data_IF_247482741177
#
_entry.id   IF_247482741177
#
_cell.length_a   1.000
_cell.length_b   1.000
_cell.length_c   1.000
_cell.angle_alpha   90.00
_cell.angle_beta   90.00
_cell.angle_gamma   90.00
#
_symmetry.space_group_name_H-M   'P 1'
#
loop_
_entity.id
_entity.type
_entity.pdbx_description
1 polymer ?
#
# COMPACT_ATOMS: atom_id res chain seq x y z
N UNK A 1 6.83 10.39 -15.55
CA UNK A 1 7.92 9.80 -16.67
C UNK A 1 8.29 8.52 -16.44
N UNK A 2 8.71 8.23 -15.07
CA UNK A 2 9.41 6.60 -14.93
C UNK A 2 7.89 5.80 -14.80
N UNK A 3 6.98 6.50 -14.03
CA UNK A 3 5.97 5.00 -13.54
C UNK A 3 5.23 4.82 -15.14
N UNK A 4 5.31 6.00 -15.98
CA UNK A 4 4.30 5.85 -17.28
C UNK A 4 5.13 4.59 -17.76
N UNK A 5 6.13 4.98 -17.66
CA UNK A 5 6.89 3.75 -19.03
C UNK A 5 7.03 2.01 -17.90
N UNK A 6 7.15 1.89 -17.05
CA UNK A 6 6.71 1.19 -16.24
C UNK A 6 5.06 0.17 -16.29
N UNK A 7 3.89 1.45 -16.06
CA UNK A 7 2.69 0.77 -16.50
C UNK A 7 2.49 0.24 -18.27
N UNK A 8 3.13 0.91 -19.29
CA UNK A 8 3.56 0.16 -20.09
C UNK A 8 4.29 -1.39 -20.33
N UNK A 9 5.49 -1.13 -20.00
CA UNK A 9 6.11 -2.38 -20.04
C UNK A 9 4.89 -4.08 -19.02
N UNK A 10 4.39 -3.30 -17.86
CA UNK A 10 3.46 -4.39 -17.34
C UNK A 10 2.00 -4.46 -17.75
N UNK A 11 1.27 -3.51 -18.66
CA UNK A 11 0.54 -3.87 -19.51
C UNK A 11 0.32 -4.75 -20.96
N UNK A 12 1.94 -4.59 -21.08
CA UNK A 12 2.68 -6.02 -22.03
C UNK A 12 3.26 -6.77 -21.49
N UNK A 13 2.55 -7.33 -20.03
CA UNK A 13 3.46 -8.53 -19.65
C UNK A 13 4.21 -8.72 -18.71
N UNK A 14 4.37 -8.04 -18.48
CA UNK A 14 5.79 -7.42 -17.26
C UNK A 14 5.30 -7.72 -16.17
N UNK A 15 4.18 -8.87 -15.71
CA UNK A 15 3.94 -9.14 -14.24
C UNK A 15 3.95 -9.84 -13.08
N UNK A 16 5.36 -10.57 -13.76
CA UNK A 16 6.43 -11.64 -12.96
C UNK A 16 7.27 -11.26 -13.23
N UNK A 17 8.34 -11.76 -11.55
CA UNK A 17 9.71 -11.50 -11.53
C UNK A 17 10.16 -12.39 -12.48
N UNK A 18 9.55 -13.55 -13.01
CA UNK A 18 10.16 -14.81 -13.68
C UNK A 18 11.12 -14.93 -14.65
N UNK A 19 11.95 -16.15 -15.05
CA UNK A 19 12.55 -16.13 -16.29
C UNK A 19 12.69 -15.17 -17.06
N UNK A 20 11.53 -15.29 -17.41
CA UNK A 20 10.71 -15.29 -19.04
C UNK A 20 10.58 -13.73 -19.27
N UNK A 21 10.71 -12.65 -17.46
CA UNK A 21 10.62 -11.49 -17.85
C UNK A 21 11.80 -10.61 -17.02
N UNK A 22 12.89 -10.67 -16.95
CA UNK A 22 13.70 -11.11 -16.51
C UNK A 22 14.56 -9.70 -17.66
N UNK A 23 14.79 -10.35 -18.40
CA UNK A 23 15.25 -9.46 -19.51
C UNK A 23 14.34 -7.97 -19.55
N UNK A 24 12.99 -8.46 -19.75
CA UNK A 24 11.87 -7.16 -20.16
C UNK A 24 12.24 -6.16 -18.72
N UNK A 25 12.23 -6.81 -17.52
CA UNK A 25 12.67 -5.92 -16.15
C UNK A 25 14.20 -5.08 -16.69
N UNK A 26 15.53 -5.62 -17.13
CA UNK A 26 16.56 -5.10 -16.70
C UNK A 26 16.33 -3.77 -18.17
N UNK A 27 16.04 -4.43 -19.38
CA UNK A 27 15.60 -3.17 -20.59
C UNK A 27 14.65 -1.37 -19.59
N UNK A 28 13.55 -1.98 -18.75
CA UNK A 28 12.67 -1.16 -18.19
C UNK A 28 13.94 -0.75 -16.96
N UNK A 29 14.45 -1.14 -16.29
CA UNK A 29 15.56 -0.91 -15.96
C UNK A 29 16.40 0.43 -15.95
N UNK A 30 16.71 -0.38 -17.25
CA UNK A 30 17.63 1.23 -18.01
C UNK A 30 16.80 1.93 -18.06
N UNK A 31 15.97 1.97 -19.20
CA UNK A 31 15.02 3.04 -19.63
C UNK A 31 14.57 3.90 -18.62
N UNK A 32 14.27 3.31 -18.00
CA UNK A 32 13.79 4.40 -16.49
C UNK A 32 14.70 4.94 -15.59
N UNK A 33 16.12 4.54 -15.52
CA UNK A 33 17.19 5.00 -14.51
C UNK A 33 17.45 4.45 -12.96
N UNK A 34 16.00 2.95 -13.40
CA UNK A 34 15.24 2.63 -11.94
C UNK A 34 16.34 1.32 -11.85
N UNK A 35 16.89 1.10 -10.45
CA UNK A 35 17.40 -0.41 -10.30
C UNK A 35 16.58 -1.41 -10.61
N UNK A 36 16.88 -2.95 -10.54
CA UNK A 36 16.22 -4.11 -10.90
C UNK A 36 15.10 -4.41 -9.70
N UNK A 37 15.70 -3.99 -8.57
CA UNK A 37 14.86 -4.17 -7.24
C UNK A 37 13.75 -3.29 -7.02
N UNK A 38 13.67 -1.93 -7.44
CA UNK A 38 12.96 -0.99 -7.45
C UNK A 38 11.36 -1.45 -8.46
N UNK A 39 12.07 -1.81 -9.90
CA UNK A 39 11.34 -2.46 -10.74
C UNK A 39 10.45 -3.36 -10.02
N UNK A 40 10.71 -4.91 -9.72
CA UNK A 40 10.37 -5.83 -9.10
C UNK A 40 9.33 -5.13 -7.78
N UNK A 41 9.97 -4.15 -6.87
CA UNK A 41 9.27 -3.79 -6.05
C UNK A 41 7.97 -3.01 -6.55
N UNK A 42 7.99 -2.31 -7.56
CA UNK A 42 7.26 -1.97 -7.99
C UNK A 42 5.79 -2.62 -8.81
N UNK A 43 6.52 -3.84 -9.64
CA UNK A 43 5.27 -4.87 -9.95
C UNK A 43 4.52 -5.39 -9.00
N UNK A 44 5.16 -5.91 -7.81
CA UNK A 44 4.55 -6.45 -6.79
C UNK A 44 3.81 -5.34 -6.37
N UNK A 45 3.96 -4.20 -6.39
CA UNK A 45 2.62 -2.80 -5.70
C UNK A 45 1.45 -2.70 -7.13
N UNK A 46 2.12 -2.86 -8.22
CA UNK A 46 1.03 -2.77 -9.50
C UNK A 46 0.26 -3.62 -9.03
N UNK A 47 0.59 -5.12 -8.92
CA UNK A 47 -0.36 -6.24 -8.98
C UNK A 47 -1.19 -6.07 -7.89
N UNK A 48 -0.87 -5.49 -6.47
CA UNK A 48 -1.67 -5.65 -5.39
C UNK A 48 -2.68 -4.09 -5.52
N UNK A 49 -2.52 -3.13 -6.30
CA UNK A 49 -3.66 -1.98 -6.59
C UNK A 49 -4.58 -2.66 -7.36
N UNK A 50 -3.90 -3.80 -9.03
CA UNK A 50 -4.84 -4.14 -9.61
C UNK A 50 -6.07 -5.48 -9.05
N UNK A 51 -5.48 -5.91 -7.92
CA UNK A 51 -6.32 -7.05 -7.06
C UNK A 51 -7.49 -6.15 -6.07
N UNK A 52 -6.78 -4.84 -5.42
CA UNK A 52 -7.73 -4.15 -4.60
C UNK A 52 -8.42 -3.54 -5.45
N UNK A 53 -8.70 -2.66 -6.70
CA UNK A 53 -9.16 -2.64 -7.84
C UNK A 53 -10.40 -3.37 -8.46
N UNK A 54 -10.47 -4.34 -8.75
CA UNK A 54 -10.97 -5.56 -9.13
C UNK A 54 -11.83 -6.00 -7.88
N UNK A 55 -11.66 -5.62 -6.70
CA UNK A 55 -12.54 -6.33 -5.69
C UNK A 55 -12.19 -7.77 -5.25
N UNK A 56 -11.49 -8.08 -5.91
CA UNK A 56 -10.40 -9.58 -6.05
C UNK A 56 -9.53 -9.78 -4.48
N UNK A 57 -9.57 -8.82 -3.72
CA UNK A 57 -9.20 -8.27 -2.32
C UNK A 57 -10.10 -8.08 -1.56
N UNK A 58 -10.92 -8.01 -0.57
CA UNK A 58 -11.38 -7.71 0.40
C UNK A 58 -10.08 -7.06 1.13
N UNK A 59 -10.49 -5.70 1.95
CA UNK A 59 -9.64 -5.13 2.42
C UNK A 59 -7.51 -5.15 2.51
N UNK A 60 -6.61 -4.76 2.35
CA UNK A 60 -5.60 -4.69 2.72
C UNK A 60 -5.51 -5.67 4.21
N UNK A 61 -5.26 -6.60 4.14
CA UNK A 61 -4.56 -8.09 5.23
C UNK A 61 -3.38 -6.88 6.16
N UNK A 62 -4.06 -6.53 7.15
CA UNK A 62 -3.06 -5.76 8.28
C UNK A 62 -1.40 -6.52 8.06
N UNK A 63 -0.72 -5.33 7.81
CA UNK A 63 0.79 -5.71 7.67
C UNK A 63 0.63 -6.24 9.26
N UNK A 64 1.34 -7.32 9.66
CA UNK A 64 2.14 -8.01 10.87
C UNK A 64 2.88 -7.49 11.60
N UNK A 65 2.92 -6.14 11.62
CA UNK A 65 3.51 -5.83 12.23
C UNK A 65 3.96 -6.24 13.58
N UNK A 66 5.12 -7.14 13.75
CA UNK A 66 5.27 -7.31 15.45
C UNK A 66 4.66 -6.94 16.54
N UNK A 67 3.75 -7.92 17.16
CA UNK A 67 3.01 -6.79 18.19
C UNK A 67 3.53 -6.89 19.13
N UNK A 68 4.01 -5.25 19.15
CA UNK A 68 5.25 -5.35 20.40
C UNK A 68 5.95 -4.06 20.05
N UNK A 69 5.68 -2.97 19.31
CA UNK A 69 6.06 -1.82 19.09
C UNK A 69 5.28 -0.45 18.33
N UNK A 70 3.86 -0.91 18.32
CA UNK A 70 2.59 0.17 18.33
C UNK A 70 2.64 0.74 19.58
N UNK A 71 3.76 1.81 19.70
CA UNK A 71 3.53 2.88 20.64
C UNK A 71 2.30 3.64 20.07
N UNK A 72 1.69 4.12 21.32
CA UNK A 72 0.07 4.98 21.12
C UNK A 72 0.56 6.31 19.94
N UNK A 73 0.43 6.06 19.13
CA UNK A 73 -0.15 7.04 18.11
C UNK A 73 -1.19 8.39 19.22
N UNK A 74 -0.41 9.25 19.39
CA UNK A 74 -1.56 10.42 20.33
C UNK A 74 -3.30 10.61 19.73
N UNK A 75 -3.35 10.35 18.65
CA UNK A 75 -4.56 10.35 18.12
C UNK A 75 -4.89 9.41 18.09
N UNK A 76 -4.56 7.97 18.42
CA UNK A 76 -5.63 6.63 18.46
C UNK A 76 -5.94 6.70 19.60
N UNK A 77 -4.99 7.18 20.67
CA UNK A 77 -5.35 7.42 22.29
C UNK A 77 -6.51 8.33 22.45
N UNK A 78 -6.46 9.69 21.70
CA UNK A 78 -7.39 10.77 22.33
C UNK A 78 -8.51 10.46 21.82
N UNK A 79 -8.80 9.46 20.26
CA UNK A 79 -10.12 9.35 19.69
C UNK A 79 -10.76 8.01 20.50
N UNK A 80 -10.05 7.75 21.20
CA UNK A 80 -10.41 6.16 21.51
C UNK A 80 -10.88 6.54 23.40
N UNK A 81 -10.76 7.70 23.70
CA UNK A 81 -11.02 8.43 24.71
C UNK A 81 -12.35 9.30 24.75
N UNK A 82 -12.34 9.55 23.34
CA UNK A 82 -13.80 10.71 23.16
C UNK A 82 -14.90 9.58 23.44
N UNK A 83 -14.60 8.52 22.01
CA UNK A 83 -16.02 8.00 22.05
C UNK A 83 -16.05 6.70 23.10
N UNK A 84 -15.29 6.16 24.34
CA UNK A 84 -15.16 5.64 25.05
C UNK A 84 -16.20 6.39 25.99
N UNK A 85 -16.25 7.75 26.54
CA UNK A 85 -16.99 8.39 27.59
C UNK A 85 -18.02 8.40 26.71
N UNK A 86 -19.34 7.49 27.08
CA UNK A 86 -20.41 7.71 26.62
C UNK A 86 -21.71 8.32 27.90
N UNK A 87 -21.60 9.67 27.31
CA UNK A 87 -22.09 10.86 28.16
C UNK A 87 -22.49 11.26 26.88
N UNK A 88 -23.86 11.69 27.42
CA UNK A 88 -25.35 12.38 26.31
C UNK A 88 -24.69 13.50 26.06
N UNK A 89 -24.29 14.34 25.10
CA UNK A 89 -23.88 15.88 24.62
C UNK A 89 -25.50 16.68 25.21
N UNK A 90 -26.32 16.03 25.65
CA UNK A 90 -27.25 17.47 25.94
C UNK A 90 -26.67 17.52 27.67
N UNK A 91 -26.20 17.41 28.29
CA UNK A 91 -25.90 17.62 29.89
C UNK A 91 -25.01 18.53 30.12
N UNK A 92 -24.53 19.47 28.89
CA UNK A 92 -23.33 20.11 29.09
C UNK A 92 -23.54 21.51 29.38
N UNK A 93 -24.68 22.40 29.39
CA UNK A 93 -25.04 23.53 29.23
C UNK A 93 -26.03 23.53 30.67
N UNK A 94 -26.22 22.34 31.18
CA UNK A 94 -26.58 23.35 32.81
C UNK A 94 -25.71 23.31 34.12
N UNK A 95 -25.35 23.86 34.27
CA UNK A 95 -24.84 24.40 35.60
C UNK A 95 -23.94 26.24 34.86
#
# INVERSE_FOLDING_TARGET
VQRSKLQEYYDGGMKTCGSDNTEKIGVAAEETGLTIDQVKKWIGNARQKEKINSGVQAAPKPIKIPTGSRGSHSYNMFCSEYFKSGENPDNVFKH
#
